data_IF_495407227415
#
_entry.id   IF_495407227415
#
_cell.length_a   1.000
_cell.length_b   1.000
_cell.length_c   1.000
_cell.angle_alpha   90.00
_cell.angle_beta   90.00
_cell.angle_gamma   90.00
#
_symmetry.space_group_name_H-M   'P 1'
#
loop_
_entity.id
_entity.type
_entity.pdbx_description
1 polymer ?
#
# COMPACT_ATOMS: atom_id res chain seq x y z
N UNK A 1 19.17 -4.53 -5.01
CA UNK A 1 19.63 -4.23 -4.40
C UNK A 1 19.00 -4.04 -2.83
N UNK A 2 19.67 -5.11 -1.43
CA UNK A 2 18.96 -4.98 0.10
C UNK A 2 19.96 -3.70 0.47
N UNK A 3 18.94 -1.98 0.50
CA UNK A 3 19.13 -1.35 1.27
C UNK A 3 19.60 -1.46 3.01
N UNK A 4 18.74 -2.08 3.39
CA UNK A 4 18.36 -2.56 4.93
C UNK A 4 17.62 -4.24 4.81
N UNK A 5 19.35 -4.47 5.82
CA UNK A 5 18.75 -6.41 5.72
C UNK A 5 18.11 -6.54 7.43
N UNK A 6 17.12 -7.58 7.21
CA UNK A 6 16.42 -7.75 8.04
C UNK A 6 17.29 -8.47 8.81
N UNK A 7 17.41 -7.96 10.81
CA UNK A 7 18.43 -8.44 11.66
C UNK A 7 17.41 -9.36 13.03
N UNK A 8 17.97 -10.05 13.87
CA UNK A 8 17.44 -10.35 14.71
C UNK A 8 17.10 -9.40 15.94
N UNK A 9 16.10 -9.03 16.68
CA UNK A 9 15.73 -8.21 17.45
C UNK A 9 15.61 -9.40 19.03
N UNK A 10 16.37 -9.06 20.36
CA UNK A 10 15.96 -9.41 21.57
C UNK A 10 14.47 -8.63 22.03
N UNK A 11 13.52 -9.42 22.33
CA UNK A 11 12.46 -8.94 22.97
C UNK A 11 12.66 -9.38 24.25
N UNK A 12 12.76 -8.07 25.33
CA UNK A 12 12.93 -8.30 26.70
C UNK A 12 11.52 -9.12 28.01
N UNK A 13 10.49 -8.55 27.37
CA UNK A 13 9.27 -8.89 28.14
C UNK A 13 8.56 -10.10 27.26
N UNK A 14 9.47 -10.64 26.33
CA UNK A 14 8.62 -11.55 25.13
C UNK A 14 10.07 -12.73 25.19
N UNK A 15 10.66 -12.94 25.53
CA UNK A 15 12.47 -14.25 25.22
C UNK A 15 12.41 -14.62 23.99
N UNK A 16 10.95 -15.53 24.19
CA UNK A 16 11.14 -16.66 23.54
C UNK A 16 10.77 -15.89 21.86
N UNK A 17 9.92 -15.17 21.71
CA UNK A 17 9.83 -14.34 20.46
C UNK A 17 10.80 -14.72 19.15
N UNK A 18 10.52 -15.21 18.02
CA UNK A 18 11.10 -14.37 17.07
C UNK A 18 10.95 -12.88 16.50
N UNK A 19 11.81 -11.59 16.98
CA UNK A 19 11.66 -10.69 16.61
C UNK A 19 12.56 -9.81 15.60
N UNK A 20 12.34 -9.85 14.60
CA UNK A 20 13.00 -9.24 13.61
C UNK A 20 13.01 -8.13 13.01
N UNK A 21 14.21 -7.02 12.75
CA UNK A 21 13.81 -5.84 11.90
C UNK A 21 12.77 -5.95 10.03
N UNK A 22 12.45 -4.90 9.71
CA UNK A 22 11.58 -4.91 8.33
C UNK A 22 13.04 -4.99 7.42
N UNK A 23 12.77 -6.07 6.50
CA UNK A 23 14.04 -5.71 5.04
C UNK A 23 13.74 -4.49 4.38
N UNK A 24 14.35 -3.64 3.66
CA UNK A 24 14.40 -2.89 2.58
C UNK A 24 15.11 -3.44 1.47
N UNK A 25 14.64 -3.38 0.00
CA UNK A 25 14.83 -3.42 -0.97
C UNK A 25 14.81 -2.48 -2.39
N UNK A 26 15.94 -2.04 -2.52
CA UNK A 26 15.83 -1.17 -3.82
C UNK A 26 15.78 -1.57 -5.25
N UNK A 27 14.95 -1.79 -5.94
CA UNK A 27 14.97 -2.30 -7.50
C UNK A 27 14.23 -1.10 -8.43
N UNK A 28 14.65 -1.43 -9.63
CA UNK A 28 14.11 -0.75 -11.09
C UNK A 28 12.83 -1.24 -10.92
N UNK A 29 11.89 0.14 -11.98
CA UNK A 29 10.75 -1.05 -12.19
C UNK A 29 10.70 -1.80 -13.33
N UNK A 30 11.82 -2.03 -13.95
CA UNK A 30 11.90 -3.50 -15.31
C UNK A 30 12.01 -4.75 -13.97
N UNK A 31 12.35 -4.97 -12.78
CA UNK A 31 12.81 -5.75 -11.75
C UNK A 31 11.77 -6.44 -11.06
N UNK A 32 10.43 -6.85 -12.43
CA UNK A 32 8.87 -6.82 -12.04
C UNK A 32 9.02 -8.35 -11.17
N UNK A 33 9.46 -9.39 -11.57
CA UNK A 33 9.45 -10.30 -10.92
C UNK A 33 9.96 -10.13 -9.10
N UNK A 34 10.85 -8.84 -8.58
CA UNK A 34 11.08 -8.90 -7.27
C UNK A 34 9.64 -8.59 -6.74
N UNK A 35 8.73 -7.60 -7.21
CA UNK A 35 7.60 -6.90 -6.91
C UNK A 35 6.25 -7.01 -6.99
N UNK A 36 5.99 -7.67 -8.20
CA UNK A 36 5.04 -7.92 -8.52
C UNK A 36 4.36 -9.25 -7.58
N UNK A 37 5.05 -9.81 -7.53
CA UNK A 37 4.53 -10.85 -6.52
C UNK A 37 4.24 -10.30 -4.99
N UNK A 38 3.57 -10.74 -4.26
CA UNK A 38 2.97 -10.51 -2.74
C UNK A 38 3.79 -11.38 -1.97
N UNK A 39 4.88 -10.53 -1.41
CA UNK A 39 5.81 -11.51 -0.27
C UNK A 39 4.81 -11.34 1.06
N UNK A 40 4.75 -12.13 1.82
CA UNK A 40 4.62 -11.97 3.23
C UNK A 40 5.41 -11.95 4.30
N UNK A 41 5.56 -10.62 5.18
CA UNK A 41 6.24 -10.66 5.71
C UNK A 41 6.81 -9.22 6.24
N UNK A 42 7.84 -9.07 7.04
CA UNK A 42 8.11 -7.43 7.33
C UNK A 42 9.34 -7.08 6.08
N UNK A 43 8.80 -7.11 4.65
CA UNK A 43 9.32 -6.33 3.77
C UNK A 43 8.61 -5.12 2.74
N UNK A 44 9.68 -3.90 2.33
CA UNK A 44 9.62 -3.39 1.58
C UNK A 44 10.28 -3.07 0.13
N UNK A 45 10.14 -2.63 -0.50
CA UNK A 45 10.66 -2.26 -2.03
C UNK A 45 10.53 -0.95 -2.41
N UNK A 46 11.42 -0.34 -2.64
CA UNK A 46 11.64 1.08 -3.06
C UNK A 46 12.21 0.74 -4.47
N UNK A 47 10.56 1.26 -5.67
CA UNK A 47 10.96 0.57 -7.09
C UNK A 47 10.57 1.93 -7.94
N UNK A 48 12.26 1.98 -8.30
CA UNK A 48 12.65 3.60 -9.04
C UNK A 48 11.98 3.37 -10.13
N UNK A 49 11.66 4.41 -10.59
CA UNK A 49 10.93 4.87 -12.28
C UNK A 49 11.52 5.68 -12.88
N UNK A 50 11.42 5.69 -14.47
CA UNK A 50 12.19 7.04 -14.67
C UNK A 50 11.84 8.22 -14.74
N UNK A 51 10.15 8.38 -14.19
CA UNK A 51 9.57 9.60 -14.01
C UNK A 51 8.23 9.33 -13.31
N UNK A 52 7.63 10.60 -13.11
CA UNK A 52 6.23 10.33 -12.75
C UNK A 52 5.37 9.73 -13.48
N UNK A 53 5.20 9.90 -14.47
CA UNK A 53 4.06 9.02 -15.14
C UNK A 53 4.44 7.53 -15.14
N UNK A 54 5.42 6.89 -15.06
CA UNK A 54 5.98 6.12 -15.25
C UNK A 54 5.50 5.54 -13.75
N UNK A 55 5.59 6.00 -12.70
CA UNK A 55 5.17 5.53 -11.17
C UNK A 55 3.84 5.69 -11.23
N UNK A 56 2.83 6.74 -11.50
CA UNK A 56 1.88 6.50 -11.76
C UNK A 56 1.39 5.23 -12.75
N UNK A 57 1.28 4.90 -13.66
CA UNK A 57 1.10 3.97 -14.35
C UNK A 57 1.23 2.52 -13.96
N UNK A 58 2.96 2.39 -13.46
CA UNK A 58 2.48 1.57 -12.56
C UNK A 58 1.89 0.82 -11.32
N UNK A 59 1.65 2.25 -10.29
CA UNK A 59 0.91 1.74 -9.28
C UNK A 59 -0.32 1.65 -9.78
N UNK A 60 -0.72 1.92 -10.90
CA UNK A 60 -2.15 1.70 -11.47
C UNK A 60 -2.17 0.06 -11.85
N UNK A 61 -1.23 -0.21 -12.51
CA UNK A 61 -1.52 -1.83 -13.18
C UNK A 61 -0.88 -2.85 -11.70
N UNK A 62 -0.03 -2.23 -10.59
CA UNK A 62 0.27 -3.50 -9.50
C UNK A 62 -1.96 -3.25 -8.88
N UNK A 63 -2.33 -2.49 -8.55
CA UNK A 63 -3.64 -1.93 -8.26
C UNK A 63 -4.75 -2.64 -8.55
N UNK A 64 -4.48 -2.68 -10.05
CA UNK A 64 -5.49 -3.46 -10.84
C UNK A 64 -5.14 -4.81 -11.26
N UNK A 65 -3.94 -5.06 -11.17
CA UNK A 65 -3.69 -7.12 -11.23
C UNK A 65 -3.66 -7.23 -10.15
N UNK A 66 -3.33 -7.08 -8.76
CA UNK A 66 -2.87 -7.63 -7.35
C UNK A 66 -3.80 -7.06 -6.45
N UNK A 67 -4.41 -5.68 -6.76
CA UNK A 67 -5.22 -5.47 -5.62
C UNK A 67 -4.04 -4.58 -4.70
N UNK A 68 -4.60 -3.90 -3.70
CA UNK A 68 -3.86 -3.65 -2.37
C UNK A 68 -4.59 -2.77 -1.49
N UNK A 69 -4.64 -2.94 -0.28
CA UNK A 69 -5.30 -2.59 0.85
C UNK A 69 -5.35 -1.28 1.05
N UNK A 70 -4.92 -0.48 0.75
CA UNK A 70 -4.47 1.09 0.37
C UNK A 70 -3.10 1.52 -0.32
N UNK A 71 -3.47 3.28 -1.00
CA UNK A 71 -2.63 3.32 -1.88
C UNK A 71 -2.42 4.89 -0.89
N UNK A 72 -0.57 5.50 -0.93
CA UNK A 72 -0.67 6.74 -0.35
C UNK A 72 -0.03 7.40 -1.32
N UNK A 73 -0.12 8.91 -1.61
CA UNK A 73 0.28 9.18 -2.53
C UNK A 73 0.99 10.83 -1.82
N UNK A 74 2.27 11.12 -2.53
CA UNK A 74 2.93 12.36 -1.32
C UNK A 74 3.43 13.51 -2.53
N UNK A 75 2.72 13.91 -2.62
CA UNK A 75 2.74 15.36 -4.15
C UNK A 75 1.94 16.65 -3.69
N UNK A 76 2.50 17.57 -4.05
CA UNK A 76 1.93 18.90 -4.04
C UNK A 76 1.37 19.53 -5.04
N UNK A 77 1.96 18.90 -6.54
CA UNK A 77 1.29 18.84 -8.04
C UNK A 77 0.17 18.73 -7.78
N UNK A 78 -1.19 19.19 -8.23
CA UNK A 78 -2.44 19.12 -8.26
C UNK A 78 -2.49 17.38 -9.07
N UNK A 79 -1.82 17.74 -10.34
CA UNK A 79 -2.09 17.31 -11.83
C UNK A 79 -1.84 15.40 -11.00
N UNK A 80 -0.86 15.63 -10.71
CA UNK A 80 0.08 14.22 -10.40
C UNK A 80 -0.98 13.50 -8.93
N UNK A 81 -1.64 14.63 -7.87
CA UNK A 81 -2.61 13.96 -6.92
C UNK A 81 -4.34 13.69 -8.07
N UNK A 82 -4.38 14.05 -8.78
CA UNK A 82 -5.48 13.65 -9.78
C UNK A 82 -5.31 12.58 -10.45
N UNK A 83 -3.96 12.50 -11.26
CA UNK A 83 -4.27 11.18 -11.77
C UNK A 83 -3.90 9.74 -10.65
N UNK A 84 -3.27 10.46 -10.11
CA UNK A 84 -3.22 8.67 -8.90
C UNK A 84 -4.44 8.92 -8.36
N UNK A 85 -5.61 9.42 -8.16
CA UNK A 85 -6.88 9.39 -8.16
C UNK A 85 -7.39 8.71 -8.54
N UNK A 86 -7.60 9.27 -10.01
CA UNK A 86 -8.30 8.26 -11.25
C UNK A 86 -7.39 7.03 -11.30
N UNK A 87 -6.09 6.63 -10.95
CA UNK A 87 -5.49 5.38 -11.20
C UNK A 87 -5.91 4.65 -10.02
N UNK A 88 -6.55 4.89 -8.85
CA UNK A 88 -6.93 4.04 -7.60
C UNK A 88 -8.31 3.94 -7.78
N UNK A 89 -9.21 4.75 -8.37
CA UNK A 89 -10.49 4.65 -8.30
C UNK A 89 -11.10 3.19 -9.41
N UNK A 90 -9.90 3.14 -10.48
CA UNK A 90 -10.13 2.32 -11.54
C UNK A 90 -9.50 0.85 -10.73
N UNK A 91 -8.30 1.07 -9.77
CA UNK A 91 -7.73 -0.26 -9.32
C UNK A 91 -8.80 -0.56 -7.74
N UNK A 92 -10.01 0.37 -7.81
CA UNK A 92 -11.07 0.21 -6.53
C UNK A 92 -10.24 -0.01 -4.95
N UNK A 93 -9.09 0.81 -5.03
CA UNK A 93 -8.10 1.08 -3.66
C UNK A 93 -8.41 2.15 -3.09
N UNK A 94 -8.78 2.58 -1.46
CA UNK A 94 -8.65 3.79 -0.77
C UNK A 94 -7.21 4.47 -1.19
N UNK A 95 -7.47 6.12 -1.44
CA UNK A 95 -6.24 6.61 -1.20
C UNK A 95 -6.13 7.49 -0.33
N UNK A 96 -4.55 7.26 0.03
CA UNK A 96 -4.22 8.16 1.34
C UNK A 96 -3.66 9.62 0.49
N UNK A 97 -3.79 10.64 0.70
CA UNK A 97 -3.20 12.06 -0.12
C UNK A 97 -2.21 12.77 1.13
N UNK A 98 -0.88 12.90 0.85
CA UNK A 98 -0.51 13.81 2.11
C UNK A 98 -0.57 13.64 3.33
N UNK A 99 -1.04 12.36 3.73
CA UNK A 99 -1.30 12.01 4.97
C UNK A 99 0.11 11.86 6.13
N UNK A 100 0.54 12.51 6.57
CA UNK A 100 1.67 12.29 7.41
C UNK A 100 1.39 12.58 8.88
N UNK A 101 2.76 12.57 9.48
CA UNK A 101 2.85 12.99 11.15
C UNK A 101 1.54 11.81 11.48
N UNK A 102 1.91 10.62 11.90
CA UNK A 102 1.23 9.85 12.76
C UNK A 102 0.41 9.64 11.92
N UNK A 103 -0.48 9.28 11.10
CA UNK A 103 -1.35 9.14 10.01
C UNK A 103 -1.14 8.98 8.53
N UNK A 104 -0.13 8.18 8.34
CA UNK A 104 -0.10 7.59 7.51
C UNK A 104 -0.87 6.94 6.02
N UNK A 105 -1.82 6.32 6.68
CA UNK A 105 -2.31 5.41 5.81
C UNK A 105 -4.63 6.13 5.92
N UNK A 106 -5.09 5.45 4.95
CA UNK A 106 -6.67 5.90 5.05
C UNK A 106 -7.11 4.57 6.14
N UNK A 107 -7.20 5.14 7.52
CA UNK A 107 -7.33 4.11 8.84
C UNK A 107 -8.99 3.78 8.67
N UNK A 108 -9.43 4.32 7.60
CA UNK A 108 -10.68 3.64 7.49
C UNK A 108 -11.20 2.45 6.91
N UNK A 109 -9.95 2.42 5.54
CA UNK A 109 -9.68 0.87 4.63
C UNK A 109 -8.78 -0.19 5.39
N UNK A 110 -7.65 0.51 6.23
CA UNK A 110 -6.73 -0.44 6.45
C UNK A 110 -6.97 -1.24 8.29
N UNK A 111 -8.20 -0.49 9.01
CA UNK A 111 -8.56 -1.02 10.33
C UNK A 111 -10.30 -1.56 10.18
N UNK A 112 -10.95 -1.24 9.11
CA UNK A 112 -12.29 -1.44 8.76
C UNK A 112 -12.27 -2.56 8.51
N UNK A 113 -13.81 -3.64 8.73
CA UNK A 113 -14.16 -4.72 7.95
C UNK A 113 -13.42 -5.38 6.66
N UNK A 114 -13.05 -3.57 6.08
CA UNK A 114 -12.57 -4.08 4.49
C UNK A 114 -11.25 -4.51 4.52
N UNK A 115 -10.44 -4.36 5.54
CA UNK A 115 -9.23 -5.41 5.43
C UNK A 115 -9.25 -7.03 5.46
N UNK A 116 -10.44 -7.27 6.18
CA UNK A 116 -10.45 -9.18 5.51
C UNK A 116 -11.60 -9.10 5.50
N UNK A 117 -11.75 -8.80 3.81
CA UNK A 117 -13.43 -9.09 3.46
C UNK A 117 -13.02 -9.38 1.69
N UNK A 118 -13.83 -10.04 1.46
CA UNK A 118 -14.04 -10.04 -0.22
C UNK A 118 -14.55 -9.11 -0.70
N UNK A 119 -14.22 -7.90 -0.27
CA UNK A 119 -14.61 -6.62 -1.22
C UNK A 119 -13.04 -5.98 -1.29
N UNK A 120 -12.06 -6.67 -0.48
CA UNK A 120 -10.37 -6.20 -1.05
C UNK A 120 -9.55 -7.36 -1.89
N UNK A 121 -9.47 -7.49 -2.90
CA UNK A 121 -8.86 -8.38 -3.73
C UNK A 121 -7.62 -8.78 -2.68
N UNK A 122 -6.75 -7.64 -2.05
CA UNK A 122 -5.40 -8.51 -1.17
C UNK A 122 -5.80 -9.10 0.48
N UNK A 123 -7.04 -9.48 0.73
CA UNK A 123 -7.38 -9.68 1.77
C UNK A 123 -8.25 -11.23 1.72
N UNK A 124 -7.52 -12.33 2.61
CA UNK A 124 -8.58 -13.17 3.03
C UNK A 124 -9.97 -12.94 3.17
N UNK A 125 -10.86 -13.42 2.08
CA UNK A 125 -12.31 -13.32 2.39
C UNK A 125 -12.82 -14.14 3.51
N UNK A 126 -13.61 -13.36 4.23
CA UNK A 126 -14.62 -14.16 5.14
C UNK A 126 -16.04 -13.65 4.99
N UNK A 127 -16.60 -13.75 5.99
CA UNK A 127 -18.06 -13.19 6.20
C UNK A 127 -18.28 -12.03 5.84
N UNK A 128 -18.43 -11.46 4.60
CA UNK A 128 -19.25 -10.54 4.18
C UNK A 128 -19.68 -10.31 2.83
N UNK A 129 -20.78 -9.81 3.21
CA UNK A 129 -21.35 -9.25 1.57
C UNK A 129 -20.47 -8.44 0.65
N UNK A 130 -20.07 -8.51 -0.29
CA UNK A 130 -19.06 -7.83 -1.49
C UNK A 130 -19.59 -6.84 -1.41
N UNK A 131 -21.27 -6.85 -1.70
CA UNK A 131 -21.76 -5.49 -1.97
C UNK A 131 -21.98 -4.40 -0.88
N UNK A 132 -22.32 -4.84 0.10
CA UNK A 132 -21.87 -3.64 1.62
C UNK A 132 -20.58 -3.50 1.43
N UNK A 133 -19.81 -4.06 1.63
CA UNK A 133 -18.10 -4.03 1.45
C UNK A 133 -17.63 -3.02 0.38
N UNK A 134 -17.90 -3.26 -0.90
CA UNK A 134 -17.48 -2.61 -2.11
C UNK A 134 -17.91 -1.41 -2.05
N UNK A 135 -19.14 -1.06 -1.88
CA UNK A 135 -19.79 0.86 -2.17
C UNK A 135 -19.07 1.19 -0.75
N UNK A 136 -18.42 0.75 0.35
CA UNK A 136 -18.27 1.15 1.51
C UNK A 136 -17.10 1.92 2.12
N UNK A 137 -16.22 1.52 0.95
CA UNK A 137 -15.13 1.35 1.63
C UNK A 137 -13.35 2.30 0.41
N UNK A 138 -13.94 2.31 -0.66
CA UNK A 138 -13.34 3.33 -1.82
C UNK A 138 -13.54 4.41 -1.02
N UNK A 139 -12.40 5.06 -0.09
CA UNK A 139 -12.60 6.61 0.33
C UNK A 139 -11.45 7.06 -0.07
N UNK A 140 -11.04 8.48 -0.44
CA UNK A 140 -10.23 9.53 -0.68
C UNK A 140 -9.43 10.37 0.68
N UNK A 141 -8.78 10.16 0.98
CA UNK A 141 -8.31 10.65 2.32
C UNK A 141 -7.53 11.85 2.05
N UNK A 142 -7.40 13.25 1.95
CA UNK A 142 -6.21 14.30 1.71
C UNK A 142 -6.57 15.22 3.32
N UNK A 143 -4.77 15.44 3.31
CA UNK A 143 -4.42 16.44 4.48
C UNK A 143 -3.94 17.87 3.48
N UNK A 144 -4.31 18.26 3.72
CA UNK A 144 -4.25 19.87 2.60
C UNK A 144 -3.00 21.02 3.83
N UNK A 145 -1.94 21.27 3.67
CA UNK A 145 -1.21 22.05 3.93
C UNK A 145 -1.70 23.90 4.04
N UNK A 146 -2.06 24.35 5.54
CA UNK A 146 -2.26 25.53 5.94
C UNK A 146 -1.53 25.92 5.80
#
# INVERSE_FOLDING_TARGET
KVVRASTQLENPDFPKAIVRTPVLVACDATDEHAYMEERFGPISFIVRTPDTQAAIALSQRVVCQHGALTVGVYSTHHDVIEAMTQATLRGKVALSINLTSGVFVNQSAAFSDYHATGGNPAANACYSDAAFVANRFVVVQRRYHV
#
